data_IF_840314740293
#
_entry.id   IF_840314740293
#
_cell.length_a   1.000
_cell.length_b   1.000
_cell.length_c   1.000
_cell.angle_alpha   90.00
_cell.angle_beta   90.00
_cell.angle_gamma   90.00
#
_symmetry.space_group_name_H-M   'P 1'
#
loop_
_entity.id
_entity.type
_entity.pdbx_description
1 polymer ?
#
# COMPACT_ATOMS: atom_id res chain seq x y z
N UNK A 1 -20.28 -25.61 -1.42
CA UNK A 1 -18.72 -26.46 -0.95
C UNK A 1 -17.34 -25.17 -0.72
N UNK A 2 -17.08 -24.82 -2.10
CA UNK A 2 -16.42 -24.06 -2.48
C UNK A 2 -16.00 -22.77 -1.02
N UNK A 3 -16.85 -22.16 -1.33
CA UNK A 3 -17.49 -20.99 -0.44
C UNK A 3 -17.21 -21.75 1.33
N UNK A 4 -18.03 -22.10 1.83
CA UNK A 4 -17.65 -23.06 3.07
C UNK A 4 -15.81 -23.22 3.50
N UNK A 5 -15.63 -23.65 2.23
CA UNK A 5 -13.99 -23.87 2.40
C UNK A 5 -13.07 -22.49 2.48
N UNK A 6 -13.21 -21.65 1.60
CA UNK A 6 -12.94 -20.41 1.76
C UNK A 6 -13.20 -19.20 2.88
N UNK A 7 -13.82 -19.70 3.56
CA UNK A 7 -14.62 -19.23 5.00
C UNK A 7 -13.99 -19.54 5.97
N UNK A 8 -13.70 -20.95 5.64
CA UNK A 8 -13.08 -21.66 6.75
C UNK A 8 -10.96 -21.31 7.38
N UNK A 9 -11.02 -20.80 5.77
CA UNK A 9 -9.63 -20.38 5.30
C UNK A 9 -8.61 -19.12 6.15
N UNK A 10 -10.26 -18.60 6.12
CA UNK A 10 -10.00 -16.94 5.94
C UNK A 10 -9.81 -16.39 4.99
N UNK A 11 -10.11 -16.37 3.95
CA UNK A 11 -9.27 -16.39 2.78
C UNK A 11 -9.65 -14.82 2.05
N UNK A 12 -8.45 -14.12 1.61
CA UNK A 12 -8.75 -12.43 1.26
C UNK A 12 -10.18 -12.45 0.74
N UNK A 13 -10.53 -11.85 0.63
CA UNK A 13 -11.95 -11.55 -0.53
C UNK A 13 -11.04 -11.56 -1.94
N UNK A 14 -10.00 -11.11 -2.47
CA UNK A 14 -9.47 -11.37 -3.90
C UNK A 14 -9.32 -12.45 -4.04
N UNK A 15 -8.74 -13.58 -2.84
CA UNK A 15 -8.42 -15.07 -3.15
C UNK A 15 -9.83 -15.66 -3.28
N UNK A 16 -11.19 -14.88 -2.73
CA UNK A 16 -12.40 -15.82 -2.87
C UNK A 16 -12.77 -15.83 -4.55
N UNK A 17 -12.12 -14.62 -5.10
CA UNK A 17 -12.95 -14.26 -6.58
C UNK A 17 -12.14 -15.00 -7.37
N UNK A 18 -10.63 -14.66 -6.80
CA UNK A 18 -10.00 -16.03 -7.83
C UNK A 18 -10.14 -17.42 -8.16
N UNK A 19 -10.80 -17.94 -6.60
CA UNK A 19 -11.23 -19.31 -6.61
C UNK A 19 -12.39 -19.20 -7.13
N UNK A 20 -13.73 -18.45 -6.92
CA UNK A 20 -14.67 -18.38 -7.84
C UNK A 20 -14.33 -18.56 -9.29
N UNK A 21 -13.55 -17.76 -9.39
CA UNK A 21 -13.15 -17.42 -11.23
C UNK A 21 -12.66 -19.23 -11.96
N UNK A 22 -11.40 -19.63 -10.93
CA UNK A 22 -10.94 -20.86 -11.03
C UNK A 22 -12.24 -22.11 -11.34
N UNK A 23 -13.16 -22.00 -10.48
CA UNK A 23 -14.44 -22.75 -10.51
C UNK A 23 -15.51 -22.72 -11.34
N UNK A 24 -15.04 -21.76 -12.29
CA UNK A 24 -16.43 -21.50 -13.11
C UNK A 24 -17.55 -20.26 -12.93
N UNK A 25 -16.94 -19.55 -11.61
CA UNK A 25 -18.48 -18.62 -11.21
C UNK A 25 -17.68 -17.39 -11.31
N UNK A 26 -18.70 -16.07 -11.44
CA UNK A 26 -18.35 -14.65 -11.54
C UNK A 26 -18.16 -14.37 -10.10
N UNK A 27 -16.80 -13.21 -9.98
CA UNK A 27 -16.56 -12.79 -8.54
C UNK A 27 -17.71 -12.19 -8.17
N UNK A 28 -17.40 -12.64 -6.52
CA UNK A 28 -18.85 -12.25 -5.77
C UNK A 28 -18.22 -11.04 -5.17
N UNK A 29 -17.17 -10.61 -4.88
CA UNK A 29 -16.62 -9.38 -4.25
C UNK A 29 -16.03 -8.16 -4.73
N UNK A 30 -16.92 -6.86 -5.06
CA UNK A 30 -15.98 -5.81 -5.94
C UNK A 30 -14.97 -5.60 -5.49
N UNK A 31 -13.92 -5.28 -6.11
CA UNK A 31 -12.62 -4.29 -5.95
C UNK A 31 -12.32 -3.43 -6.62
N UNK A 32 -11.96 -1.99 -5.77
CA UNK A 32 -12.47 -0.67 -6.80
C UNK A 32 -11.00 0.18 -6.42
N UNK A 33 -10.56 0.78 -7.44
CA UNK A 33 -9.33 1.25 -7.78
C UNK A 33 -9.74 3.14 -6.28
N UNK A 34 -8.58 3.47 -5.88
CA UNK A 34 -9.16 4.40 -5.49
C UNK A 34 -9.62 5.96 -5.90
N UNK A 35 -9.27 5.83 -7.07
CA UNK A 35 -9.70 6.65 -8.62
C UNK A 35 -11.39 6.91 -9.05
N UNK A 36 -11.62 5.32 -8.18
CA UNK A 36 -13.20 4.95 -8.89
C UNK A 36 -14.41 6.32 -8.36
N UNK A 37 -14.82 6.94 -9.64
CA UNK A 37 -16.03 8.04 -9.26
C UNK A 37 -16.69 7.87 -7.80
N UNK A 38 -17.06 6.39 -7.28
CA UNK A 38 -17.69 6.20 -6.01
C UNK A 38 -16.88 5.78 -4.81
N UNK A 39 -15.60 5.94 -5.47
CA UNK A 39 -14.41 6.30 -4.20
C UNK A 39 -14.33 7.23 -3.51
N UNK A 40 -15.13 8.68 -4.42
CA UNK A 40 -14.88 9.99 -4.13
C UNK A 40 -15.14 10.84 -2.45
N UNK A 41 -15.98 9.96 -1.98
CA UNK A 41 -15.98 10.18 -0.30
C UNK A 41 -15.27 9.70 0.94
N UNK A 42 -14.48 8.65 -0.47
CA UNK A 42 -12.78 7.90 0.81
C UNK A 42 -11.85 9.31 0.36
N UNK A 43 -11.75 9.54 -0.69
CA UNK A 43 -10.83 10.55 -1.34
C UNK A 43 -10.71 11.63 -0.65
N UNK A 44 -12.14 11.76 -0.14
CA UNK A 44 -12.15 13.42 0.34
C UNK A 44 -12.08 13.31 1.70
N UNK A 45 -12.26 12.35 2.42
CA UNK A 45 -11.74 11.68 3.86
C UNK A 45 -9.95 11.92 4.33
N UNK A 46 -9.60 11.29 2.62
CA UNK A 46 -8.24 10.87 3.20
C UNK A 46 -7.47 12.63 2.66
N UNK A 47 -7.87 13.29 2.11
CA UNK A 47 -7.34 14.45 1.69
C UNK A 47 -7.85 15.22 2.80
N UNK A 48 -8.61 15.22 3.65
CA UNK A 48 -9.07 15.76 4.81
C UNK A 48 -8.14 15.32 6.55
N UNK A 49 -7.89 14.34 6.27
CA UNK A 49 -7.10 13.74 7.06
C UNK A 49 -5.19 14.18 6.78
N UNK A 50 -4.85 14.12 5.54
CA UNK A 50 -3.83 14.32 4.89
C UNK A 50 -3.44 16.19 5.60
N UNK A 51 -4.27 16.73 5.54
CA UNK A 51 -4.63 18.65 5.39
C UNK A 51 -4.36 18.91 6.83
N UNK A 52 -5.23 18.08 7.92
CA UNK A 52 -4.86 18.18 8.95
C UNK A 52 -3.71 17.66 9.61
N UNK A 53 -2.97 16.85 9.37
CA UNK A 53 -1.55 16.69 9.66
C UNK A 53 -0.25 17.84 9.17
N UNK A 54 -0.47 18.45 8.13
CA UNK A 54 0.13 19.36 7.48
C UNK A 54 0.84 20.40 8.54
N UNK A 55 1.87 21.00 8.69
CA UNK A 55 2.80 20.04 7.54
C UNK A 55 3.54 18.81 8.38
N UNK A 56 3.12 18.51 9.40
CA UNK A 56 3.52 17.08 9.43
C UNK A 56 3.78 16.21 8.32
N UNK A 57 4.67 15.21 8.35
CA UNK A 57 4.47 14.10 7.05
C UNK A 57 3.09 13.01 7.13
N UNK A 58 2.25 13.50 6.25
CA UNK A 58 1.10 12.06 6.26
C UNK A 58 1.22 11.34 4.51
N UNK A 59 0.97 10.31 4.46
CA UNK A 59 0.83 9.82 3.05
C UNK A 59 -0.08 7.98 3.43
N UNK A 60 -0.71 7.76 2.20
CA UNK A 60 -1.30 7.01 2.33
C UNK A 60 -0.70 6.28 1.02
N UNK A 61 -0.82 4.50 1.80
CA UNK A 61 -0.28 3.40 0.78
C UNK A 61 -1.37 2.29 0.74
N UNK A 62 -1.45 1.94 -0.71
CA UNK A 62 -2.33 0.53 -0.93
C UNK A 62 -1.78 -0.40 -0.21
N UNK A 63 -2.21 -1.40 -0.22
CA UNK A 63 -2.25 -3.26 -0.12
C UNK A 63 -0.65 -3.52 -0.15
N UNK A 64 -0.16 -2.52 -1.20
CA UNK A 64 1.56 -3.61 -1.90
C UNK A 64 2.63 -2.22 -1.72
N UNK A 65 1.82 -1.63 -0.83
CA UNK A 65 3.08 -0.51 -0.30
C UNK A 65 3.32 0.57 -0.99
N UNK A 66 2.27 1.09 -2.03
CA UNK A 66 2.63 2.11 -3.03
C UNK A 66 1.83 3.16 -2.76
N UNK A 67 2.52 4.40 -2.70
CA UNK A 67 2.29 5.76 -2.48
C UNK A 67 0.69 5.74 -3.53
N UNK A 68 -0.22 6.05 -2.46
CA UNK A 68 -1.57 6.95 -3.72
C UNK A 68 -1.81 8.73 -3.39
N UNK A 69 -1.44 8.73 -2.11
CA UNK A 69 -1.57 10.37 -2.07
C UNK A 69 -0.46 11.01 -0.58
N UNK A 70 0.11 11.76 -0.77
CA UNK A 70 1.12 12.29 0.31
C UNK A 70 0.53 13.38 0.33
N UNK A 71 0.97 14.50 1.34
CA UNK A 71 0.82 15.86 2.31
C UNK A 71 1.72 16.76 1.48
N UNK A 72 2.31 17.95 1.73
CA UNK A 72 2.66 18.92 1.43
C UNK A 72 4.06 18.57 2.14
N UNK A 73 4.00 18.10 3.44
CA UNK A 73 5.05 17.94 4.65
C UNK A 73 5.82 16.42 3.91
N UNK A 74 5.03 15.64 3.47
CA UNK A 74 6.11 14.31 3.05
C UNK A 74 6.65 14.76 1.94
N UNK A 75 5.80 15.55 0.59
CA UNK A 75 6.57 15.79 -0.42
C UNK A 75 7.93 16.38 0.13
N UNK A 76 8.03 17.45 0.93
CA UNK A 76 9.33 18.11 1.07
C UNK A 76 10.27 17.67 1.96
N UNK A 77 9.75 16.20 2.73
CA UNK A 77 10.50 15.60 3.27
C UNK A 77 11.10 14.49 2.68
N UNK A 78 10.43 14.02 1.43
CA UNK A 78 11.24 12.86 0.46
C UNK A 78 11.88 13.86 -0.68
N UNK A 79 11.71 15.13 -1.02
CA UNK A 79 12.16 15.98 -1.99
C UNK A 79 14.01 16.17 -0.90
N UNK A 80 13.94 16.69 0.33
CA UNK A 80 15.33 16.30 1.17
C UNK A 80 16.15 15.06 1.02
N UNK A 81 15.44 14.09 1.14
CA UNK A 81 15.71 12.72 1.04
C UNK A 81 16.79 12.22 -0.76
N UNK A 82 16.32 13.49 -1.42
CA UNK A 82 16.55 13.12 -2.82
C UNK A 82 15.52 12.34 -3.56
N UNK A 83 14.16 11.98 -3.39
CA UNK A 83 13.16 11.69 -4.24
C UNK A 83 12.49 12.53 -5.13
N UNK A 84 13.01 12.70 -6.66
CA UNK A 84 12.32 13.28 -7.07
C UNK A 84 10.75 13.37 -7.22
N UNK A 85 10.02 14.58 -7.25
CA UNK A 85 8.22 15.01 -7.52
C UNK A 85 7.74 13.75 -8.27
N UNK A 86 8.33 13.41 -9.36
CA UNK A 86 8.16 12.50 -10.39
C UNK A 86 7.83 11.20 -9.76
N UNK A 87 8.24 10.79 -9.02
CA UNK A 87 9.34 8.98 -8.40
C UNK A 87 7.27 9.65 -7.33
N UNK A 88 7.07 9.99 -6.56
CA UNK A 88 5.91 10.47 -6.13
C UNK A 88 4.86 10.28 -6.74
N UNK A 89 4.40 11.04 -7.54
CA UNK A 89 3.16 10.75 -8.72
C UNK A 89 3.36 9.26 -9.59
N UNK A 90 4.24 8.96 -9.26
CA UNK A 90 4.18 7.65 -10.48
C UNK A 90 4.00 6.12 -9.71
N UNK A 91 3.70 6.60 -8.63
CA UNK A 91 3.50 5.30 -7.91
C UNK A 91 4.42 4.78 -6.57
N UNK A 92 5.42 5.85 -5.89
CA UNK A 92 6.26 5.23 -5.37
C UNK A 92 6.50 3.92 -4.54
N UNK A 93 6.78 2.98 -4.93
CA UNK A 93 6.90 1.86 -3.82
C UNK A 93 7.36 1.78 -2.92
N UNK A 94 6.56 1.95 -1.67
CA UNK A 94 7.88 2.44 -0.12
C UNK A 94 8.78 1.67 0.20
N UNK A 95 8.58 -0.19 0.14
CA UNK A 95 9.80 -1.18 0.40
C UNK A 95 10.62 -1.00 -1.20
N UNK A 96 10.39 -0.86 -1.69
CA UNK A 96 11.57 -0.89 -2.90
C UNK A 96 12.79 0.80 -2.74
N UNK A 97 12.17 1.46 -2.11
CA UNK A 97 12.69 3.18 -1.92
C UNK A 97 13.68 2.73 -0.76
N UNK A 98 13.06 2.24 0.42
CA UNK A 98 13.67 1.69 1.65
C UNK A 98 14.56 0.44 1.57
N UNK A 99 14.23 -0.33 0.73
CA UNK A 99 15.58 -1.44 1.02
C UNK A 99 16.61 -1.40 -0.45
N UNK A 100 15.88 -0.81 -0.82
CA UNK A 100 17.10 -0.74 -2.35
C UNK A 100 18.43 -0.16 -1.81
N UNK A 101 19.65 -0.51 -2.55
CA UNK A 101 21.19 -0.32 -1.98
C UNK A 101 21.83 1.43 -2.80
N UNK A 102 21.92 2.18 -1.80
CA UNK A 102 21.68 3.05 -1.46
C UNK A 102 20.43 4.23 -1.26
N UNK A 103 19.24 3.43 -1.34
CA UNK A 103 17.28 3.93 -0.80
C UNK A 103 17.78 4.95 0.41
N UNK A 104 16.45 4.96 0.83
CA UNK A 104 16.24 5.74 1.91
C UNK A 104 16.49 5.07 2.91
N UNK A 105 16.90 3.86 3.26
CA UNK A 105 17.39 3.66 4.62
C UNK A 105 18.87 4.38 4.88
N UNK A 106 19.63 4.84 3.85
CA UNK A 106 20.81 5.49 4.27
C UNK A 106 20.67 6.66 4.56
N UNK A 107 19.10 7.49 4.74
CA UNK A 107 19.23 8.49 5.54
C UNK A 107 18.57 8.02 6.76
N UNK A 108 18.86 7.02 7.37
CA UNK A 108 18.08 6.71 8.97
C UNK A 108 19.26 6.45 9.65
N UNK A 109 19.10 6.81 10.72
CA UNK A 109 20.47 6.95 11.77
C UNK A 109 20.15 5.39 12.45
N UNK A 110 19.08 4.57 12.18
CA UNK A 110 19.31 2.91 12.01
C UNK A 110 18.50 2.41 11.03
N UNK A 111 18.81 2.47 9.79
CA UNK A 111 18.64 1.89 8.72
C UNK A 111 18.16 0.28 8.80
N UNK A 112 19.51 0.02 9.43
CA UNK A 112 19.54 -1.81 9.01
C UNK A 112 18.30 -2.28 10.25
N UNK A 113 17.55 -2.14 11.40
CA UNK A 113 16.77 -2.19 12.24
C UNK A 113 15.59 -1.86 11.43
N UNK A 114 15.49 -1.11 10.88
CA UNK A 114 14.03 -0.64 10.36
C UNK A 114 13.54 -1.47 9.58
N UNK A 115 14.60 -1.59 8.62
CA UNK A 115 14.31 -2.76 7.60
C UNK A 115 13.80 -3.74 7.57
N UNK A 116 14.80 -4.17 8.46
CA UNK A 116 14.02 -5.30 9.46
C UNK A 116 12.86 -5.63 9.80
N UNK A 117 12.60 -4.77 10.57
CA UNK A 117 10.60 -4.50 10.96
C UNK A 117 10.22 -4.42 9.62
N UNK A 118 10.16 -3.69 9.04
CA UNK A 118 9.86 -2.93 7.71
C UNK A 118 9.33 -4.18 7.02
N UNK A 119 10.09 -5.10 6.43
CA UNK A 119 10.42 -6.32 5.99
C UNK A 119 9.89 -7.73 6.50
N UNK A 120 9.73 -7.63 7.62
CA UNK A 120 9.13 -8.75 9.10
C UNK A 120 7.46 -8.35 8.38
N UNK A 121 7.30 -6.98 8.60
CA UNK A 121 5.58 -6.71 8.69
C UNK A 121 5.12 -7.20 7.17
N UNK A 122 6.06 -6.51 6.30
CA UNK A 122 5.77 -7.10 4.79
C UNK A 122 5.37 -8.37 4.27
N UNK A 123 6.19 -9.30 4.86
CA UNK A 123 5.54 -10.90 4.80
C UNK A 123 4.26 -11.35 5.72
N UNK A 124 4.74 -10.49 6.76
CA UNK A 124 3.12 -10.97 6.94
C UNK A 124 1.77 -10.32 6.38
N UNK A 125 1.92 -9.35 6.07
CA UNK A 125 0.59 -8.99 5.29
C UNK A 125 0.48 -9.38 3.81
N UNK A 126 1.75 -10.03 3.20
CA UNK A 126 2.18 -10.85 1.80
C UNK A 126 0.95 -11.96 2.32
N UNK A 127 0.69 -12.56 3.37
CA UNK A 127 -0.51 -13.83 3.53
C UNK A 127 -1.72 -13.47 3.25
N UNK A 128 -1.71 -11.90 3.61
CA UNK A 128 -3.44 -11.06 3.20
C UNK A 128 -3.47 -10.07 2.29
N UNK A 129 -2.28 -9.81 1.26
CA UNK A 129 -1.99 -9.39 -0.03
C UNK A 129 -1.53 -9.96 -1.12
N UNK A 130 -2.38 -10.32 -2.25
CA UNK A 130 -1.56 -11.36 -3.02
C UNK A 130 -0.91 -10.41 -3.74
N UNK A 131 -1.13 -9.06 -3.51
CA UNK A 131 -0.29 -7.91 -4.49
C UNK A 131 1.11 -8.09 -3.91
N UNK A 132 1.57 -8.22 -2.62
CA UNK A 132 3.15 -8.03 -2.48
C UNK A 132 3.86 -9.77 -2.24
N UNK A 133 3.04 -10.62 -2.60
CA UNK A 133 3.24 -11.85 -3.05
C UNK A 133 3.96 -11.92 -4.40
N UNK A 134 4.32 -11.20 -5.08
CA UNK A 134 4.50 -10.95 -6.45
C UNK A 134 5.90 -10.64 -6.86
#
# INVERSE_FOLDING_TARGET
>A
MLQALLDALDAPLAERNEALLAAGYAPAFGQRPLQDVQMAPVRAALDHLLAAHDPAPAFVLDDAWTLLQANRGTQAMMGLLGVPPAALAGGLNLLRALLAPGGLATALVDGEPVCAEVWQRAQREAALSPALRR
#
